data_IF_631505422938
#
_entry.id   IF_631505422938
#
_cell.length_a   1.000
_cell.length_b   1.000
_cell.length_c   1.000
_cell.angle_alpha   90.00
_cell.angle_beta   90.00
_cell.angle_gamma   90.00
#
_symmetry.space_group_name_H-M   'P 1'
#
loop_
_entity.id
_entity.type
_entity.pdbx_description
1 polymer ?
#
# COMPACT_ATOMS: atom_id res chain seq x y z
N UNK A 1 4.92 -59.23 99.35
CA UNK A 1 5.45 -58.83 98.23
C UNK A 1 5.75 -57.59 97.93
N UNK A 2 6.25 -56.23 97.84
CA UNK A 2 7.45 -55.78 97.48
C UNK A 2 7.57 -55.43 96.27
N UNK A 3 7.64 -54.26 96.08
CA UNK A 3 8.63 -53.36 95.06
C UNK A 3 7.90 -53.56 93.96
N UNK A 4 7.52 -52.08 93.33
CA UNK A 4 8.12 -51.34 92.42
C UNK A 4 9.05 -51.28 91.48
N UNK A 5 7.89 -50.27 89.93
CA UNK A 5 9.06 -49.54 88.97
C UNK A 5 8.21 -48.85 87.96
N UNK A 6 7.68 -48.11 87.57
CA UNK A 6 7.73 -47.18 86.41
C UNK A 6 8.68 -47.27 85.04
N UNK A 7 8.82 -46.35 84.21
CA UNK A 7 7.92 -45.77 83.22
C UNK A 7 7.87 -45.69 82.04
N UNK A 8 6.96 -44.99 81.03
CA UNK A 8 6.90 -43.82 80.08
C UNK A 8 6.10 -43.76 79.47
N UNK A 9 5.33 -42.43 79.14
CA UNK A 9 5.36 -41.24 78.23
C UNK A 9 5.19 -41.86 77.48
N UNK A 10 4.04 -40.74 76.58
CA UNK A 10 3.82 -39.00 76.03
C UNK A 10 2.11 -38.92 75.59
N UNK A 11 1.69 -37.74 75.60
CA UNK A 11 1.17 -36.65 75.47
C UNK A 11 -0.10 -36.46 74.00
N UNK A 12 -0.46 -35.02 74.21
CA UNK A 12 -1.17 -34.64 72.72
C UNK A 12 -2.98 -34.98 73.07
N UNK A 13 -4.02 -33.74 72.75
CA UNK A 13 -3.49 -32.70 72.70
C UNK A 13 -5.17 -31.94 73.17
N UNK A 14 -4.97 -30.62 72.94
CA UNK A 14 -6.40 -29.86 73.37
C UNK A 14 -6.55 -28.88 71.86
N UNK A 15 -8.07 -29.25 71.87
CA UNK A 15 -8.56 -28.51 70.55
C UNK A 15 -8.85 -26.67 70.38
N UNK A 16 -8.25 -26.36 69.69
CA UNK A 16 -8.35 -24.55 69.96
C UNK A 16 -8.88 -24.51 68.29
N UNK A 17 -9.91 -23.53 68.15
CA UNK A 17 -10.93 -23.16 66.76
C UNK A 17 -10.02 -21.63 66.55
N UNK A 18 -9.72 -21.90 65.25
CA UNK A 18 -9.44 -20.44 64.88
C UNK A 18 -10.75 -20.37 63.87
N UNK A 19 -11.30 -19.05 63.67
CA UNK A 19 -12.01 -18.06 62.62
C UNK A 19 -11.06 -17.74 61.40
N UNK A 20 -11.35 -18.43 59.93
CA UNK A 20 -10.39 -17.31 58.95
C UNK A 20 -11.54 -17.08 58.09
N UNK A 21 -12.01 -15.86 57.95
CA UNK A 21 -12.36 -14.99 57.22
C UNK A 21 -11.10 -14.62 56.05
N UNK A 22 -11.55 -15.33 54.70
CA UNK A 22 -11.31 -15.72 53.57
C UNK A 22 -10.98 -14.62 52.95
N UNK A 23 -11.00 -13.25 53.13
CA UNK A 23 -10.99 -12.08 51.82
C UNK A 23 -9.47 -12.28 51.22
N UNK A 24 -9.69 -13.21 50.49
CA UNK A 24 -8.98 -12.96 49.27
C UNK A 24 -8.95 -12.33 48.32
N UNK A 25 -8.24 -10.77 47.90
CA UNK A 25 -9.02 -9.74 46.85
C UNK A 25 -8.97 -10.42 45.40
N UNK A 26 -10.19 -10.35 44.80
CA UNK A 26 -10.45 -11.07 43.90
C UNK A 26 -9.36 -10.21 43.27
N UNK A 27 -8.66 -10.82 42.17
CA UNK A 27 -7.51 -10.39 40.64
C UNK A 27 -8.03 -8.78 40.70
N UNK A 28 -7.68 -7.99 40.15
CA UNK A 28 -8.35 -6.74 39.74
C UNK A 28 -8.51 -7.58 37.91
N UNK A 29 -9.90 -6.97 37.70
CA UNK A 29 -10.02 -7.65 35.69
C UNK A 29 -9.08 -7.60 35.42
N UNK A 30 -8.49 -8.15 34.11
CA UNK A 30 -8.05 -7.50 33.48
C UNK A 30 -7.74 -6.06 32.70
N UNK A 31 -7.05 -5.22 32.46
CA UNK A 31 -7.64 -4.39 31.54
C UNK A 31 -8.19 -4.03 30.35
N UNK A 32 -9.60 -3.91 30.20
CA UNK A 32 -10.47 -3.61 29.12
C UNK A 32 -9.36 -3.42 27.63
N UNK A 33 -9.11 -4.14 27.07
CA UNK A 33 -8.32 -4.37 26.30
C UNK A 33 -9.26 -3.71 24.76
N UNK A 34 -9.04 -2.56 23.97
CA UNK A 34 -9.53 -1.69 23.26
C UNK A 34 -8.51 -2.20 21.68
N UNK A 35 -8.89 -2.91 21.09
CA UNK A 35 -8.25 -3.70 19.69
C UNK A 35 -8.20 -2.52 18.76
N UNK A 36 -7.13 -2.87 18.04
CA UNK A 36 -7.17 -1.74 16.95
C UNK A 36 -7.70 -2.31 15.89
N UNK A 37 -7.89 -1.54 14.59
CA UNK A 37 -8.51 -2.05 13.07
C UNK A 37 -6.96 -2.49 12.41
N UNK A 38 -6.94 -3.02 11.82
CA UNK A 38 -6.03 -3.85 11.06
C UNK A 38 -6.20 -4.10 9.53
N UNK A 39 -4.88 -4.42 8.63
CA UNK A 39 -4.59 -4.64 7.72
C UNK A 39 -5.25 -3.37 6.42
N UNK A 40 -4.81 -2.39 7.05
CA UNK A 40 -4.53 -0.81 6.24
C UNK A 40 -3.98 -0.95 5.43
N UNK A 41 -4.63 -0.81 4.16
CA UNK A 41 -3.98 -0.78 2.38
C UNK A 41 -4.68 0.33 2.17
N UNK A 42 -4.23 0.62 0.57
CA UNK A 42 -4.32 1.75 -0.06
C UNK A 42 -4.86 1.56 -1.78
N UNK A 43 -5.05 2.11 -1.83
CA UNK A 43 -5.15 2.08 -3.83
C UNK A 43 -5.43 3.87 -4.00
N UNK A 44 -3.74 4.33 -5.14
CA UNK A 44 -3.76 5.22 -5.52
C UNK A 44 -4.57 5.88 -6.40
N UNK A 45 -4.98 7.06 -6.52
CA UNK A 45 -5.21 7.95 -7.81
C UNK A 45 -4.34 9.03 -8.00
N UNK A 46 -5.07 10.04 -9.23
CA UNK A 46 -4.06 11.58 -9.58
C UNK A 46 -4.47 12.49 -8.15
N UNK A 47 -4.78 12.46 -7.41
CA UNK A 47 -5.06 13.63 -6.77
C UNK A 47 -5.38 13.27 -4.84
N UNK A 48 -5.41 11.55 -4.92
CA UNK A 48 -6.09 11.34 -3.78
C UNK A 48 -5.74 9.51 -4.07
N UNK A 49 -5.67 9.44 -2.51
CA UNK A 49 -5.60 7.86 -1.94
C UNK A 49 -7.05 7.67 -1.06
N UNK A 50 -7.44 6.37 -1.74
CA UNK A 50 -8.31 5.62 -1.10
C UNK A 50 -7.82 4.40 -0.32
N UNK A 51 -7.89 4.77 1.38
CA UNK A 51 -7.82 3.48 2.23
C UNK A 51 -8.82 3.27 2.30
N UNK A 52 -8.19 1.75 3.21
CA UNK A 52 -9.52 0.71 3.82
C UNK A 52 -8.43 -0.11 4.72
N UNK A 53 -9.04 -0.73 5.72
CA UNK A 53 -8.80 -1.69 6.67
C UNK A 53 -9.48 -2.49 6.97
N UNK A 54 -9.58 -3.31 7.82
CA UNK A 54 -9.96 -4.43 8.80
C UNK A 54 -10.78 -4.17 9.94
N UNK A 55 -11.93 -3.69 10.12
CA UNK A 55 -12.20 -3.87 11.56
C UNK A 55 -11.49 -3.65 12.17
N UNK A 56 -11.65 -2.94 13.81
CA UNK A 56 -11.61 -3.54 14.91
C UNK A 56 -12.45 -4.77 15.75
N UNK A 57 -12.15 -5.62 15.80
CA UNK A 57 -13.00 -6.64 17.08
C UNK A 57 -13.80 -6.21 17.61
N UNK A 58 -13.38 -4.71 18.12
CA UNK A 58 -14.35 -3.81 19.32
C UNK A 58 -15.25 -3.05 18.83
N UNK A 59 -15.70 -3.35 16.84
CA UNK A 59 -16.02 -2.67 16.28
C UNK A 59 -18.02 -2.90 16.63
N UNK A 60 -18.87 -2.03 17.37
CA UNK A 60 -20.10 -2.16 17.68
C UNK A 60 -20.47 -2.66 19.49
N UNK A 61 -19.61 -2.69 19.74
CA UNK A 61 -19.59 -2.54 21.19
C UNK A 61 -19.83 -0.43 21.51
N UNK A 62 -20.74 -0.63 23.26
CA UNK A 62 -21.08 0.43 23.54
C UNK A 62 -20.07 1.46 23.62
N UNK A 63 -20.32 3.17 22.90
CA UNK A 63 -19.68 3.72 22.75
C UNK A 63 -18.27 3.76 22.23
N UNK A 64 -18.38 2.78 20.87
CA UNK A 64 -17.78 2.75 19.73
C UNK A 64 -18.55 3.66 18.90
N UNK A 65 -16.76 5.09 18.48
CA UNK A 65 -17.51 6.20 17.44
C UNK A 65 -17.15 6.05 16.38
N UNK A 66 -16.07 5.15 16.38
CA UNK A 66 -15.59 4.92 14.58
C UNK A 66 -14.07 5.05 14.78
N UNK A 67 -13.32 5.27 13.51
CA UNK A 67 -11.87 5.44 13.37
C UNK A 67 -11.30 6.59 13.35
N UNK A 68 -10.17 7.08 13.71
CA UNK A 68 -9.29 8.34 13.60
C UNK A 68 -8.12 7.64 12.87
N UNK A 69 -8.55 8.60 11.60
CA UNK A 69 -7.35 8.01 10.69
C UNK A 69 -6.33 10.10 10.85
N UNK A 70 -5.02 9.06 10.13
CA UNK A 70 -4.34 10.02 10.50
C UNK A 70 -2.82 9.82 9.37
N UNK A 71 -2.18 11.55 8.76
CA UNK A 71 -1.60 11.52 7.32
C UNK A 71 -0.46 12.23 8.05
N UNK A 72 0.87 11.83 7.77
CA UNK A 72 1.83 12.93 7.91
C UNK A 72 2.81 12.18 6.11
N UNK A 73 3.39 13.91 6.36
CA UNK A 73 4.57 13.56 5.17
C UNK A 73 5.98 13.50 5.52
N UNK A 74 6.62 12.72 4.39
CA UNK A 74 7.87 12.46 4.86
C UNK A 74 8.79 11.26 5.93
N UNK A 75 7.70 11.10 6.41
CA UNK A 75 7.84 10.34 8.08
C UNK A 75 6.81 9.44 8.73
N UNK A 76 7.37 8.17 9.07
CA UNK A 76 5.93 7.55 9.69
C UNK A 76 5.65 7.69 11.10
N UNK A 77 4.82 7.00 11.65
CA UNK A 77 4.16 7.16 13.33
C UNK A 77 5.20 7.18 14.65
N UNK A 78 6.38 6.09 14.11
CA UNK A 78 7.00 5.50 15.32
C UNK A 78 7.73 6.30 16.39
N UNK A 79 7.83 7.84 16.03
CA UNK A 79 8.48 8.62 16.74
C UNK A 79 7.61 10.14 17.33
N UNK A 80 6.26 9.86 17.05
CA UNK A 80 5.33 10.83 17.20
C UNK A 80 4.75 10.75 18.56
N UNK A 81 4.54 11.54 19.11
CA UNK A 81 3.82 11.87 21.04
C UNK A 81 2.76 11.45 20.92
N UNK A 82 1.92 10.73 21.91
CA UNK A 82 0.65 10.82 21.74
C UNK A 82 -0.62 12.30 22.06
N UNK A 83 0.09 13.43 22.50
CA UNK A 83 0.20 14.46 22.46
C UNK A 83 -0.03 15.20 21.40
N UNK A 84 0.73 15.06 20.19
CA UNK A 84 1.54 15.17 18.92
C UNK A 84 0.26 14.97 18.13
N UNK A 85 0.21 13.60 18.47
CA UNK A 85 -0.77 12.80 17.30
C UNK A 85 -2.38 13.68 16.78
N UNK A 86 -2.98 14.38 16.93
CA UNK A 86 -4.13 15.13 16.94
C UNK A 86 -3.75 16.41 15.90
N UNK A 87 -2.74 16.50 15.37
CA UNK A 87 -1.62 17.47 14.69
C UNK A 87 -1.86 17.01 12.71
N UNK A 88 -2.36 15.47 13.20
CA UNK A 88 -2.03 14.76 11.99
C UNK A 88 -3.48 14.00 11.87
N UNK A 89 -4.62 14.49 12.11
CA UNK A 89 -5.70 13.56 11.76
C UNK A 89 -6.00 14.54 10.66
N UNK A 90 -6.48 13.81 9.59
CA UNK A 90 -7.68 14.25 8.34
C UNK A 90 -8.77 14.80 8.37
N UNK A 91 -9.48 13.79 9.52
CA UNK A 91 -10.83 15.04 9.95
C UNK A 91 -10.96 15.07 11.44
N UNK A 92 -11.48 15.73 11.56
CA UNK A 92 -11.91 15.88 13.17
C UNK A 92 -12.76 15.08 14.04
N UNK A 93 -13.86 14.60 12.88
CA UNK A 93 -14.85 13.35 12.97
C UNK A 93 -14.24 12.12 13.06
N UNK A 94 -14.72 11.19 13.52
CA UNK A 94 -14.48 9.84 13.35
C UNK A 94 -15.16 9.48 12.32
N UNK A 95 -14.66 8.29 11.15
CA UNK A 95 -14.79 7.77 10.44
C UNK A 95 -15.88 6.27 10.79
N UNK A 96 -17.49 6.69 10.59
CA UNK A 96 -18.17 5.39 11.27
C UNK A 96 -17.93 3.68 10.29
N UNK A 97 -16.73 3.56 9.38
CA UNK A 97 -16.85 2.54 8.26
C UNK A 97 -15.17 2.20 7.88
N UNK A 98 -14.93 1.25 7.29
CA UNK A 98 -13.62 0.78 7.21
C UNK A 98 -12.82 1.31 6.03
N UNK A 99 -13.14 2.26 5.58
CA UNK A 99 -12.21 2.89 4.31
C UNK A 99 -12.22 4.63 4.41
N UNK A 100 -11.64 4.86 3.79
CA UNK A 100 -12.17 6.72 3.46
C UNK A 100 -11.17 7.14 2.04
N UNK A 101 -11.24 8.24 1.41
CA UNK A 101 -10.54 8.53 0.64
C UNK A 101 -10.07 10.11 0.78
N UNK A 102 -8.71 10.14 0.81
CA UNK A 102 -8.22 11.65 1.45
C UNK A 102 -7.66 12.04 -0.47
N UNK A 103 -8.31 13.08 -0.02
CA UNK A 103 -8.06 13.81 -1.53
C UNK A 103 -7.56 15.28 -1.41
N UNK A 104 -7.18 16.04 -2.48
CA UNK A 104 -6.00 16.83 -2.73
C UNK A 104 -4.59 16.90 -2.09
N UNK A 105 -3.79 15.35 -2.35
CA UNK A 105 -2.87 15.04 -2.10
C UNK A 105 -1.52 15.48 -2.80
N UNK A 106 -0.82 15.72 -2.73
CA UNK A 106 0.89 16.24 -3.75
C UNK A 106 0.98 14.71 -4.24
N UNK A 107 1.55 14.54 -5.12
CA UNK A 107 1.96 13.33 -5.80
C UNK A 107 3.42 13.49 -5.44
N UNK A 108 4.39 14.57 -5.27
CA UNK A 108 5.64 14.51 -5.12
C UNK A 108 6.02 14.73 -4.08
N UNK A 109 5.80 13.97 -3.48
CA UNK A 109 6.03 13.57 -1.88
C UNK A 109 5.61 11.70 -1.08
N UNK A 110 6.29 11.65 -0.19
CA UNK A 110 5.86 10.22 0.09
C UNK A 110 4.69 10.88 1.55
N UNK A 111 3.70 10.03 1.56
CA UNK A 111 2.25 10.11 2.48
C UNK A 111 2.45 8.95 3.84
N UNK A 112 2.76 9.26 4.99
CA UNK A 112 2.27 7.77 5.54
C UNK A 112 0.88 7.77 6.20
N UNK A 113 0.18 6.95 6.28
CA UNK A 113 -0.98 6.81 7.26
C UNK A 113 -1.04 5.65 7.43
N UNK A 114 -2.26 5.97 8.95
CA UNK A 114 -2.20 5.00 9.95
C UNK A 114 -3.88 5.45 10.57
N UNK A 115 -4.20 4.39 11.28
CA UNK A 115 -5.67 4.37 11.86
C UNK A 115 -5.96 3.88 12.93
N UNK A 116 -6.60 4.19 14.05
CA UNK A 116 -6.73 3.87 14.94
C UNK A 116 -8.68 3.69 15.39
N UNK A 117 -8.92 2.91 16.09
CA UNK A 117 -10.47 2.88 16.95
C UNK A 117 -10.16 3.91 17.86
N UNK A 118 -11.98 4.73 18.00
CA UNK A 118 -12.05 5.37 19.24
C UNK A 118 -13.38 4.95 19.45
N UNK A 119 -13.44 4.71 20.94
CA UNK A 119 -14.37 4.45 22.01
C UNK A 119 -14.69 5.99 22.88
N UNK A 120 -16.47 6.30 23.12
CA UNK A 120 -16.67 7.36 23.69
C UNK A 120 -17.24 6.83 24.67
N UNK A 121 -17.68 6.97 25.72
CA UNK A 121 -18.25 6.70 26.91
C UNK A 121 -18.35 7.87 28.01
N UNK A 122 -19.83 8.60 27.92
CA UNK A 122 -19.92 10.01 28.53
C UNK A 122 -18.44 10.92 28.06
N UNK A 123 -18.03 11.23 29.31
CA UNK A 123 -16.61 11.92 28.92
C UNK A 123 -15.56 11.39 28.71
N UNK A 124 -15.22 10.38 28.98
CA UNK A 124 -14.35 8.91 29.05
C UNK A 124 -14.15 8.67 27.61
N UNK A 125 -12.81 9.00 27.09
CA UNK A 125 -12.07 8.11 25.45
C UNK A 125 -11.39 7.24 25.81
N UNK A 126 -11.72 6.36 24.99
CA UNK A 126 -10.37 5.38 25.00
C UNK A 126 -9.71 5.39 23.09
N UNK A 127 -8.84 4.95 23.22
CA UNK A 127 -8.07 4.76 21.93
C UNK A 127 -7.38 3.78 21.59
N UNK A 128 -7.65 3.12 20.79
CA UNK A 128 -7.07 1.89 20.57
C UNK A 128 -5.36 2.22 20.44
N UNK A 129 -4.59 1.14 19.98
CA UNK A 129 -3.51 1.17 19.47
C UNK A 129 -3.58 1.78 18.22
N UNK A 130 -2.56 1.88 17.30
CA UNK A 130 -2.32 2.51 16.27
C UNK A 130 -2.31 1.02 14.86
N UNK A 131 -3.23 1.00 14.20
CA UNK A 131 -2.87 0.09 12.76
C UNK A 131 -1.38 0.06 12.22
N UNK A 132 -1.38 -0.88 11.19
CA UNK A 132 0.26 -1.04 10.63
C UNK A 132 0.12 0.41 9.62
N UNK A 133 1.15 1.13 10.00
CA UNK A 133 1.37 2.23 8.67
C UNK A 133 1.79 1.57 7.37
N UNK A 134 1.26 2.42 6.36
CA UNK A 134 1.07 1.94 5.05
C UNK A 134 1.97 3.91 4.66
N UNK A 135 2.80 3.48 3.59
CA UNK A 135 2.84 4.90 2.94
C UNK A 135 2.68 4.42 1.58
N UNK A 136 2.65 6.11 0.78
CA UNK A 136 2.23 5.82 -0.40
C UNK A 136 2.30 7.52 -0.97
N UNK A 137 2.12 7.71 -2.72
CA UNK A 137 2.09 8.81 -2.79
C UNK A 137 0.80 8.54 -4.05
N UNK A 138 0.27 9.47 -4.35
CA UNK A 138 -0.68 9.43 -5.77
C UNK A 138 -0.15 9.65 -6.37
N UNK A 139 -0.76 9.20 -7.85
CA UNK A 139 0.30 8.87 -9.00
C UNK A 139 -0.45 9.53 -10.24
N UNK A 140 0.36 10.00 -11.15
CA UNK A 140 -0.42 11.24 -12.14
C UNK A 140 -0.96 10.35 -13.19
N UNK A 141 -2.01 10.39 -13.44
CA UNK A 141 -2.64 9.08 -14.10
C UNK A 141 -2.98 9.99 -15.57
N UNK A 142 -2.78 9.39 -16.67
CA UNK A 142 -3.10 9.81 -18.21
C UNK A 142 -3.39 8.57 -19.08
N UNK A 143 -3.96 8.93 -20.31
CA UNK A 143 -4.46 7.78 -21.08
C UNK A 143 -4.45 7.85 -22.68
N UNK A 144 -4.32 7.15 -23.44
CA UNK A 144 -4.03 7.22 -25.19
C UNK A 144 -3.58 6.22 -25.84
N UNK A 145 -3.76 5.92 -26.88
CA UNK A 145 -3.20 5.45 -28.02
C UNK A 145 -2.04 5.77 -28.50
N UNK A 146 -1.59 4.62 -28.82
CA UNK A 146 0.07 4.32 -29.38
C UNK A 146 -0.25 3.21 -30.54
N UNK A 147 0.72 3.33 -31.38
CA UNK A 147 0.96 2.48 -32.61
C UNK A 147 1.93 1.84 -32.57
N UNK A 148 1.96 0.70 -33.73
CA UNK A 148 3.68 -0.20 -33.05
C UNK A 148 4.37 0.81 -34.83
N UNK A 149 5.54 0.71 -34.08
CA UNK A 149 6.86 1.51 -34.41
C UNK A 149 6.58 1.22 -36.19
N UNK A 150 6.53 0.35 -36.49
CA UNK A 150 6.90 -0.63 -37.71
C UNK A 150 5.88 0.29 -38.93
N UNK A 151 4.62 1.38 -38.49
CA UNK A 151 4.27 2.23 -39.06
C UNK A 151 4.86 3.14 -39.87
N UNK A 152 5.90 3.21 -39.32
CA UNK A 152 7.30 4.12 -40.21
C UNK A 152 7.50 5.77 -39.57
N UNK A 153 7.88 6.51 -40.01
CA UNK A 153 7.98 7.80 -39.42
C UNK A 153 6.92 8.69 -38.83
N UNK A 154 6.80 9.68 -38.39
CA UNK A 154 5.72 10.18 -37.49
C UNK A 154 5.05 9.56 -37.01
N UNK A 155 4.54 7.70 -36.61
CA UNK A 155 4.06 7.29 -36.21
C UNK A 155 3.76 7.27 -34.85
N UNK A 156 2.96 7.79 -33.94
CA UNK A 156 2.99 7.95 -32.22
C UNK A 156 2.92 6.50 -32.00
N UNK A 157 4.37 5.78 -31.38
CA UNK A 157 4.97 4.49 -30.68
C UNK A 157 5.50 5.17 -29.73
N UNK A 158 5.41 5.80 -28.74
CA UNK A 158 6.27 6.34 -27.45
C UNK A 158 5.55 6.84 -26.68
N UNK A 159 6.23 6.51 -25.48
CA UNK A 159 5.13 7.23 -24.51
C UNK A 159 6.70 7.92 -23.30
N UNK A 160 6.29 9.14 -23.19
CA UNK A 160 6.68 9.76 -22.00
C UNK A 160 5.63 10.03 -20.77
N UNK A 161 6.44 9.24 -19.88
CA UNK A 161 5.52 9.73 -18.69
C UNK A 161 5.32 10.52 -17.86
N UNK A 162 6.82 11.52 -17.79
CA UNK A 162 6.82 12.69 -17.19
C UNK A 162 5.95 13.62 -17.55
N UNK A 163 5.76 13.59 -18.93
CA UNK A 163 4.86 15.04 -19.56
C UNK A 163 3.52 14.35 -19.43
N UNK A 164 3.22 12.87 -19.87
CA UNK A 164 1.85 12.62 -19.84
C UNK A 164 1.85 12.65 -21.19
N UNK A 165 2.67 12.58 -22.08
CA UNK A 165 2.39 12.86 -23.96
C UNK A 165 2.88 11.26 -24.21
N UNK A 166 2.47 11.31 -25.86
CA UNK A 166 2.84 10.20 -26.90
C UNK A 166 3.72 10.98 -27.83
N UNK A 167 4.55 10.66 -28.39
CA UNK A 167 5.35 10.93 -29.29
C UNK A 167 5.78 10.04 -30.29
N UNK A 168 6.13 10.29 -31.72
CA UNK A 168 6.86 9.07 -32.57
C UNK A 168 8.64 9.01 -32.34
N UNK A 169 8.68 8.11 -32.71
CA UNK A 169 10.39 8.10 -32.30
C UNK A 169 11.12 8.34 -32.93
N UNK A 170 11.67 9.70 -32.81
CA UNK A 170 12.25 10.81 -33.24
C UNK A 170 13.50 11.57 -32.65
N UNK A 171 14.98 11.77 -32.57
CA UNK A 171 15.16 11.84 -32.55
C UNK A 171 15.00 13.52 -31.65
N UNK A 172 14.48 14.15 -31.64
CA UNK A 172 13.96 15.61 -31.50
C UNK A 172 13.28 15.09 -30.03
N UNK A 173 12.59 13.91 -29.28
CA UNK A 173 12.32 13.87 -28.67
C UNK A 173 12.73 12.36 -27.76
N UNK A 174 14.56 12.36 -28.33
CA UNK A 174 15.45 11.76 -27.47
C UNK A 174 15.52 11.31 -26.11
N UNK A 175 15.07 12.30 -25.80
CA UNK A 175 15.41 12.60 -23.91
C UNK A 175 14.03 12.13 -23.23
N UNK A 176 12.75 12.74 -23.57
CA UNK A 176 11.56 12.27 -23.33
C UNK A 176 10.92 10.85 -23.45
N UNK A 177 11.40 10.09 -24.46
CA UNK A 177 11.04 9.07 -24.49
C UNK A 177 11.18 7.84 -23.62
N UNK A 178 10.60 7.16 -22.80
CA UNK A 178 10.93 6.19 -21.57
C UNK A 178 10.54 5.46 -22.21
N UNK A 179 9.61 4.68 -23.36
CA UNK A 179 9.24 3.31 -23.86
C UNK A 179 8.71 3.55 -25.12
N UNK A 180 8.89 2.66 -26.42
CA UNK A 180 7.95 2.83 -27.17
C UNK A 180 7.36 1.13 -27.76
N UNK A 181 6.17 1.23 -28.34
CA UNK A 181 5.69 -0.20 -28.69
C UNK A 181 5.94 -0.52 -30.12
N UNK A 182 6.90 -1.43 -30.35
CA UNK A 182 7.46 -2.40 -31.00
C UNK A 182 7.23 -3.82 -31.30
N UNK A 183 7.79 -4.81 -32.04
CA UNK A 183 7.34 -5.71 -31.85
C UNK A 183 8.78 -6.89 -31.47
N UNK A 184 8.37 -8.16 -30.97
CA UNK A 184 9.14 -9.03 -30.54
C UNK A 184 9.85 -9.85 -32.18
N UNK A 185 10.47 -10.25 -32.30
CA UNK A 185 10.70 -11.30 -33.28
C UNK A 185 9.44 -12.24 -34.01
N UNK A 186 8.78 -12.60 -33.03
CA UNK A 186 7.47 -13.38 -33.22
C UNK A 186 6.15 -12.13 -33.75
N UNK A 187 6.19 -11.13 -34.55
CA UNK A 187 5.36 -10.18 -34.38
C UNK A 187 4.54 -10.02 -33.82
N UNK A 188 4.46 -9.73 -32.08
CA UNK A 188 3.80 -9.75 -31.22
C UNK A 188 3.93 -8.61 -31.01
N UNK A 189 3.28 -7.44 -30.36
CA UNK A 189 3.53 -5.94 -30.04
C UNK A 189 3.66 -6.52 -28.50
N UNK A 190 5.01 -5.71 -28.30
CA UNK A 190 5.94 -5.41 -26.91
C UNK A 190 6.07 -3.90 -27.02
N UNK A 191 6.26 -3.87 -25.59
CA UNK A 191 6.51 -2.66 -25.25
C UNK A 191 8.25 -3.02 -24.87
N UNK A 192 9.03 -1.89 -25.77
CA UNK A 192 10.32 -1.45 -25.66
C UNK A 192 11.10 -0.74 -24.89
N UNK A 193 12.50 -1.37 -24.46
CA UNK A 193 13.23 -0.02 -24.20
C UNK A 193 13.97 0.72 -24.96
N UNK A 194 13.96 2.14 -24.84
CA UNK A 194 14.36 2.99 -25.77
C UNK A 194 15.35 2.39 -27.04
N UNK A 195 16.94 1.82 -26.19
CA UNK A 195 18.26 1.76 -26.58
C UNK A 195 17.81 0.48 -27.39
N UNK A 196 16.67 -0.64 -27.52
CA UNK A 196 16.50 -1.52 -28.72
C UNK A 196 16.32 -0.94 -29.88
N UNK A 197 15.88 0.74 -29.74
CA UNK A 197 15.47 1.11 -31.46
C UNK A 197 16.44 1.18 -32.49
N UNK A 198 17.73 2.12 -32.09
CA UNK A 198 19.23 2.31 -32.82
C UNK A 198 20.02 2.83 -32.00
N UNK A 199 21.07 2.91 -32.71
CA UNK A 199 22.41 3.30 -32.35
C UNK A 199 22.13 4.92 -31.17
N UNK A 200 21.59 5.46 -31.78
CA UNK A 200 21.00 6.86 -31.41
C UNK A 200 20.56 6.94 -30.16
N UNK A 201 19.59 5.58 -29.71
CA UNK A 201 19.50 5.64 -28.26
C UNK A 201 19.78 5.20 -27.30
N UNK A 202 20.88 4.38 -27.37
CA UNK A 202 21.72 3.18 -26.49
C UNK A 202 21.84 3.77 -25.36
N UNK A 203 21.67 5.05 -24.49
CA UNK A 203 21.69 5.28 -23.39
C UNK A 203 20.20 5.64 -22.48
N UNK A 204 19.40 5.23 -23.29
CA UNK A 204 18.25 5.57 -23.07
C UNK A 204 17.53 4.15 -22.79
N UNK A 205 17.80 3.33 -21.46
CA UNK A 205 17.51 2.24 -20.86
C UNK A 205 16.12 2.63 -20.16
N UNK A 206 15.12 1.90 -20.24
CA UNK A 206 14.27 1.19 -19.19
C UNK A 206 14.01 -0.45 -19.13
N UNK A 207 13.72 -0.70 -17.59
CA UNK A 207 13.27 -1.94 -17.17
C UNK A 207 11.54 -2.03 -17.14
N UNK A 208 11.32 -3.04 -18.09
CA UNK A 208 9.88 -3.57 -17.97
C UNK A 208 9.66 -4.64 -17.49
N UNK A 209 8.26 -4.94 -17.00
CA UNK A 209 7.85 -6.04 -16.29
C UNK A 209 6.44 -6.37 -16.23
N UNK A 210 6.18 -7.52 -16.47
CA UNK A 210 4.16 -7.63 -16.53
C UNK A 210 3.97 -7.84 -15.06
N UNK A 211 3.03 -7.16 -14.61
CA UNK A 211 2.62 -7.72 -13.37
C UNK A 211 1.45 -8.36 -13.44
N UNK A 212 0.63 -8.68 -14.36
CA UNK A 212 -0.82 -9.61 -14.51
C UNK A 212 -2.04 -8.90 -14.75
N UNK A 213 -3.12 -9.57 -14.31
CA UNK A 213 -4.56 -8.92 -14.95
C UNK A 213 -4.79 -8.55 -13.32
N UNK A 214 -5.12 -7.20 -13.10
CA UNK A 214 -5.84 -6.19 -11.96
C UNK A 214 -6.76 -6.21 -11.80
N UNK A 215 -7.08 -6.58 -10.36
CA UNK A 215 -8.15 -6.87 -9.86
C UNK A 215 -9.18 -5.21 -9.72
N UNK A 216 -8.40 -3.98 -9.95
CA UNK A 216 -8.81 -2.58 -9.77
C UNK A 216 -8.37 -2.22 -10.53
N UNK A 217 -8.18 -2.58 -11.78
CA UNK A 217 -7.47 -1.93 -13.02
C UNK A 217 -5.57 -1.18 -13.19
N UNK A 218 -6.10 -0.02 -13.35
CA UNK A 218 -4.22 0.46 -12.70
C UNK A 218 -4.15 0.69 -11.41
N UNK A 219 -5.16 0.86 -10.63
CA UNK A 219 -4.79 0.64 -9.20
C UNK A 219 -4.13 -0.56 -8.12
N UNK A 220 -4.23 -1.59 -8.90
CA UNK A 220 -4.43 -2.81 -8.12
C UNK A 220 -3.12 -3.27 -7.73
N UNK A 221 -1.92 -3.00 -8.23
CA UNK A 221 -0.35 -3.22 -7.99
C UNK A 221 0.53 -1.98 -7.50
N UNK A 222 0.31 -2.53 -5.88
CA UNK A 222 1.29 -1.05 -5.19
C UNK A 222 2.83 -1.53 -5.27
N UNK A 223 3.13 -2.52 -5.92
CA UNK A 223 4.81 -2.32 -5.79
C UNK A 223 4.80 -2.91 -7.41
N UNK A 224 6.40 -2.83 -8.23
CA UNK A 224 6.44 -3.55 -8.76
C UNK A 224 7.41 -4.61 -8.39
N UNK A 225 7.91 -4.33 -6.86
CA UNK A 225 9.24 -5.95 -6.74
C UNK A 225 10.51 -5.74 -6.99
N UNK A 226 11.38 -6.62 -7.03
CA UNK A 226 12.81 -6.69 -7.37
C UNK A 226 13.24 -7.63 -8.26
N UNK A 227 12.15 -8.67 -8.93
CA UNK A 227 12.51 -9.40 -9.88
C UNK A 227 11.37 -9.76 -10.63
N UNK A 228 12.11 -10.41 -12.10
CA UNK A 228 11.54 -10.35 -13.35
C UNK A 228 11.56 -9.19 -14.45
N UNK A 229 12.81 -8.15 -13.94
CA UNK A 229 12.76 -6.84 -15.12
C UNK A 229 13.42 -7.53 -16.55
N UNK A 230 13.39 -6.83 -17.47
CA UNK A 230 13.90 -6.74 -18.77
C UNK A 230 13.60 -5.82 -19.68
N UNK A 231 14.09 -5.70 -20.86
CA UNK A 231 13.95 -4.35 -21.73
C UNK A 231 13.15 -4.62 -22.62
N UNK A 232 12.28 -5.71 -22.43
CA UNK A 232 11.28 -5.79 -23.68
C UNK A 232 10.08 -6.89 -22.89
N UNK A 233 8.78 -6.54 -23.07
CA UNK A 233 7.94 -7.57 -22.22
C UNK A 233 6.31 -6.92 -23.73
N UNK A 234 6.07 -8.64 -23.62
CA UNK A 234 5.12 -9.32 -24.95
C UNK A 234 3.83 -8.69 -23.86
N UNK A 235 3.11 -8.19 -24.73
CA UNK A 235 1.58 -7.49 -23.97
C UNK A 235 0.05 -8.08 -24.63
N UNK A 236 -0.41 -8.10 -23.54
CA UNK A 236 -1.77 -8.79 -23.32
C UNK A 236 -2.89 -7.73 -22.91
N UNK A 237 -4.17 -7.50 -23.86
CA UNK A 237 -5.25 -7.21 -23.32
C UNK A 237 -5.20 -7.49 -21.95
N UNK A 238 -6.27 -6.14 -21.10
CA UNK A 238 -6.28 -6.49 -19.58
C UNK A 238 -5.40 -7.21 -18.56
N UNK A 239 -4.63 -6.29 -19.11
CA UNK A 239 -3.14 -6.43 -17.78
C UNK A 239 -2.24 -5.45 -18.04
N UNK A 240 -1.21 -5.61 -16.63
CA UNK A 240 -0.85 -4.27 -16.16
C UNK A 240 0.96 -4.67 -16.17
N UNK A 241 1.42 -3.62 -16.85
CA UNK A 241 3.04 -3.89 -16.68
C UNK A 241 3.47 -2.55 -15.97
N UNK A 242 4.69 -2.96 -15.38
CA UNK A 242 5.49 -2.08 -14.29
C UNK A 242 6.59 -1.64 -15.55
N UNK A 243 7.10 -0.40 -15.30
CA UNK A 243 8.31 0.32 -16.42
C UNK A 243 8.82 1.15 -15.16
N UNK A 244 10.43 0.83 -15.28
CA UNK A 244 11.41 1.88 -14.47
C UNK A 244 12.43 2.70 -15.66
N UNK A 245 12.49 4.05 -15.22
CA UNK A 245 13.35 4.39 -16.34
C UNK A 245 14.44 5.28 -14.91
N UNK A 246 15.52 4.91 -15.00
CA UNK A 246 16.72 5.33 -13.86
C UNK A 246 15.71 4.70 -12.32
N UNK A 247 16.00 6.55 -12.01
CA UNK A 247 14.67 6.02 -10.33
C UNK A 247 13.44 6.21 -10.32
N UNK A 248 12.85 6.33 -12.00
CA UNK A 248 11.49 6.85 -11.46
C UNK A 248 10.50 5.45 -11.83
N UNK A 249 9.53 5.40 -11.28
CA UNK A 249 8.79 4.54 -11.94
C UNK A 249 6.76 4.28 -12.41
N UNK A 250 6.86 3.46 -12.99
CA UNK A 250 5.36 3.81 -13.60
C UNK A 250 4.60 2.41 -14.17
N UNK A 251 3.23 2.52 -14.34
CA UNK A 251 2.64 1.29 -14.58
C UNK A 251 1.80 2.24 -15.49
N UNK A 252 2.08 0.71 -16.78
CA UNK A 252 0.31 1.06 -17.56
C UNK A 252 -0.24 -0.47 -17.47
N UNK A 253 -1.56 0.14 -18.11
CA UNK A 253 -2.81 -0.64 -18.13
C UNK A 253 -2.86 -1.11 -19.48
N UNK A 254 -2.95 -2.25 -20.43
CA UNK A 254 -3.50 -2.31 -21.66
C UNK A 254 -4.52 -2.55 -21.89
N UNK A 255 -5.91 -1.54 -21.93
CA UNK A 255 -7.16 -1.62 -22.27
C UNK A 255 -7.58 -2.63 -23.44
N UNK A 256 -6.82 -2.74 -24.57
CA UNK A 256 -7.56 -3.34 -25.63
C UNK A 256 -5.95 -3.04 -26.80
N UNK A 257 -6.44 -4.25 -28.05
CA UNK A 257 -5.47 -3.64 -28.80
C UNK A 257 -6.32 -2.97 -29.92
N UNK A 258 -5.78 -2.35 -30.28
CA UNK A 258 -6.41 -2.06 -31.48
C UNK A 258 -6.90 -2.69 -32.94
N UNK A 259 -8.02 -2.69 -33.99
CA UNK A 259 -8.49 -3.36 -34.42
C UNK A 259 -7.71 -3.14 -36.17
N UNK A 260 -6.13 -2.95 -35.97
CA UNK A 260 -5.57 -2.82 -37.14
C UNK A 260 -5.04 -3.90 -37.46
N UNK A 261 -3.90 -4.34 -38.49
CA UNK A 261 -3.28 -5.59 -38.88
C UNK A 261 -1.90 -4.74 -39.17
N UNK A 262 -0.89 -5.48 -39.41
CA UNK A 262 0.34 -5.06 -39.44
C UNK A 262 0.45 -4.33 -40.36
N UNK A 263 1.54 -2.99 -40.96
CA UNK A 263 2.38 -2.64 -39.35
C UNK A 263 1.55 -1.32 -38.78
N UNK A 264 -0.11 -1.52 -38.64
CA UNK A 264 -0.85 -0.26 -38.14
C UNK A 264 -1.76 -0.85 -37.34
N UNK A 265 -1.25 -1.98 -36.14
CA UNK A 265 -1.79 -2.56 -34.78
C UNK A 265 -1.58 -1.41 -33.86
N UNK A 266 -1.95 -1.00 -32.59
CA UNK A 266 -1.65 -0.41 -31.70
C UNK A 266 -2.34 -0.73 -30.16
N UNK A 267 -2.06 -0.26 -29.43
CA UNK A 267 -2.58 -0.59 -28.25
C UNK A 267 -3.17 0.94 -27.26
N UNK A 268 -4.56 0.67 -26.82
CA UNK A 268 -5.62 1.70 -25.87
C UNK A 268 -4.86 1.35 -24.60
N UNK A 269 -4.47 2.23 -24.13
CA UNK A 269 -3.66 2.17 -22.57
C UNK A 269 -3.92 2.99 -21.34
N UNK A 270 -4.40 3.26 -20.23
CA UNK A 270 -3.82 3.95 -19.35
C UNK A 270 -2.53 3.71 -18.88
N UNK A 271 -2.54 4.78 -18.08
CA UNK A 271 -0.53 4.78 -17.35
C UNK A 271 -0.36 5.79 -16.17
N UNK A 272 0.23 5.20 -14.70
CA UNK A 272 0.76 6.21 -13.53
C UNK A 272 1.90 6.39 -13.92
N UNK A 273 2.09 7.37 -13.45
CA UNK A 273 3.77 7.73 -13.21
C UNK A 273 3.87 8.05 -11.88
N UNK A 274 4.95 7.50 -10.67
CA UNK A 274 5.01 8.22 -9.73
C UNK A 274 6.34 8.88 -9.77
N UNK A 275 6.11 10.16 -9.27
CA UNK A 275 6.80 11.49 -9.31
C UNK A 275 7.82 11.42 -8.24
N UNK A 276 7.39 10.24 -7.28
CA UNK A 276 8.93 10.63 -6.04
C UNK A 276 10.15 9.29 -6.35
N UNK A 277 11.17 10.42 -6.45
CA UNK A 277 12.21 9.39 -6.97
C UNK A 277 12.53 7.87 -5.92
N UNK A 278 13.26 7.40 -7.11
CA UNK A 278 13.34 5.86 -6.29
C UNK A 278 12.34 5.21 -5.40
N UNK A 279 11.16 5.48 -5.87
CA UNK A 279 9.44 4.79 -5.01
C UNK A 279 8.77 4.19 -5.98
N UNK A 280 8.91 2.81 -5.76
CA UNK A 280 8.36 1.60 -6.47
C UNK A 280 6.68 1.40 -6.56
N UNK A 281 6.30 2.50 -5.51
CA UNK A 281 5.09 2.43 -4.81
C UNK A 281 3.88 3.04 -5.55
N UNK A 282 2.88 2.77 -5.88
CA UNK A 282 1.57 3.36 -6.77
C UNK A 282 0.40 2.58 -6.74
#
# INVERSE_FOLDING_TARGET
>A
MRKLMLPFLILMTTLIIFGCSSNDPEPDPDPEVFDPPSNLTYLTYQDSIQLSWVPSPDEGETGFLGYLVYRRENAGFGSVSAEDMPTYLISTDAIGGVGTTVAGIPSDRKHYFTVRAIKVNGDDTTLSALANTVDTSPTIWFSDTIWEEAGGAGVICAIDFDNQMVYPMELTYLTQIDIYLGMEDSNRLALRSPHLHGTDWSDRVAELKRLGVPLHGLATFNSAGTGGWGDEVLLYPGETYAVKIGSNYSKIFVQAFTSGVYPNRGIIFSAAYQDVDNYDRF
#
